data_IF_977587653475
#
_entry.id   IF_977587653475
#
_cell.length_a   1.000
_cell.length_b   1.000
_cell.length_c   1.000
_cell.angle_alpha   90.00
_cell.angle_beta   90.00
_cell.angle_gamma   90.00
#
_symmetry.space_group_name_H-M   'P 1'
#
loop_
_entity.id
_entity.type
_entity.pdbx_description
1 polymer ?
#
# COMPACT_ATOMS: atom_id res chain seq x y z
N UNK A 1 -11.56 -16.06 -16.10
CA UNK A 1 -12.04 -14.10 -16.67
C UNK A 1 -11.15 -14.29 -17.80
N UNK A 2 -11.48 -13.45 -19.09
CA UNK A 2 -10.99 -13.39 -20.15
C UNK A 2 -10.92 -11.76 -20.14
N UNK A 3 -9.54 -11.43 -20.20
CA UNK A 3 -8.66 -10.19 -19.91
C UNK A 3 -8.82 -9.44 -21.68
N UNK A 4 -9.62 -8.79 -21.88
CA UNK A 4 -10.30 -7.90 -23.06
C UNK A 4 -9.54 -6.55 -23.22
N UNK A 5 -8.41 -6.73 -23.92
CA UNK A 5 -8.01 -5.51 -24.44
C UNK A 5 -9.27 -3.79 -24.60
N UNK A 6 -8.75 -3.18 -24.03
CA UNK A 6 -10.34 -1.90 -24.38
C UNK A 6 -10.02 -1.81 -26.04
N UNK A 7 -9.52 -1.54 -26.85
CA UNK A 7 -9.56 -1.63 -28.57
C UNK A 7 -10.67 -3.06 -28.65
N UNK A 8 -10.56 -4.10 -28.39
CA UNK A 8 -10.98 -5.11 -28.64
C UNK A 8 -12.71 -5.17 -27.71
N UNK A 9 -12.64 -4.71 -26.63
CA UNK A 9 -14.35 -4.18 -25.97
C UNK A 9 -14.75 -3.81 -27.01
N UNK A 10 -14.08 -2.25 -27.04
CA UNK A 10 -15.28 -1.04 -27.92
C UNK A 10 -15.37 -1.34 -28.75
N UNK A 11 -14.47 -1.81 -29.83
CA UNK A 11 -15.03 -2.68 -30.95
C UNK A 11 -16.33 -3.74 -30.94
N UNK A 12 -16.21 -4.53 -29.99
CA UNK A 12 -16.82 -5.36 -29.97
C UNK A 12 -18.51 -4.82 -29.69
N UNK A 13 -18.59 -4.00 -28.30
CA UNK A 13 -19.74 -3.23 -28.09
C UNK A 13 -20.20 -1.92 -29.03
N UNK A 14 -19.78 -2.18 -30.15
CA UNK A 14 -20.27 -1.10 -31.43
C UNK A 14 -21.35 -2.19 -32.34
N UNK A 15 -21.29 -3.81 -31.86
CA UNK A 15 -22.95 -4.48 -32.72
C UNK A 15 -23.17 -5.06 -31.39
N UNK A 16 -22.51 -5.30 -30.52
CA UNK A 16 -23.76 -6.01 -28.87
C UNK A 16 -23.72 -4.74 -27.86
N UNK A 17 -24.65 -4.80 -26.90
CA UNK A 17 -25.00 -4.22 -26.23
C UNK A 17 -24.97 -6.24 -25.14
N UNK A 18 -24.70 -6.86 -24.84
CA UNK A 18 -24.24 -7.97 -24.59
C UNK A 18 -22.68 -7.98 -23.86
N UNK A 19 -22.60 -8.70 -22.44
CA UNK A 19 -21.52 -9.30 -22.36
C UNK A 19 -20.35 -10.36 -23.49
N UNK A 20 -19.65 -10.18 -23.61
CA UNK A 20 -19.15 -11.38 -24.45
C UNK A 20 -19.17 -12.63 -23.49
N UNK A 21 -18.39 -12.61 -22.49
CA UNK A 21 -18.40 -13.86 -21.48
C UNK A 21 -19.60 -14.19 -21.04
N UNK A 22 -20.85 -13.57 -20.36
CA UNK A 22 -21.92 -13.86 -19.36
C UNK A 22 -23.39 -13.65 -20.15
N UNK A 23 -23.11 -12.98 -21.30
CA UNK A 23 -24.67 -12.54 -21.92
C UNK A 23 -25.17 -12.07 -21.59
N UNK A 24 -24.96 -10.83 -20.61
CA UNK A 24 -25.78 -10.05 -19.56
C UNK A 24 -25.32 -8.63 -20.42
N UNK A 25 -26.64 -7.77 -20.29
CA UNK A 25 -26.92 -6.40 -20.70
C UNK A 25 -26.41 -5.33 -20.21
N UNK A 26 -24.99 -5.13 -20.75
CA UNK A 26 -24.53 -3.46 -19.91
C UNK A 26 -25.07 -2.41 -19.67
N UNK A 27 -25.87 -2.04 -20.85
CA UNK A 27 -26.94 -1.07 -20.88
C UNK A 27 -27.99 -1.15 -21.92
N UNK A 28 -28.63 -0.09 -21.56
CA UNK A 28 -29.86 0.06 -22.32
C UNK A 28 -29.68 0.46 -23.39
N UNK A 29 -28.64 1.49 -23.66
CA UNK A 29 -28.66 3.25 -25.07
C UNK A 29 -26.98 3.07 -25.20
N UNK A 30 -26.00 2.89 -23.72
CA UNK A 30 -24.80 3.07 -23.95
C UNK A 30 -24.19 2.59 -23.31
N UNK A 31 -23.37 1.03 -23.60
CA UNK A 31 -22.83 0.18 -23.97
C UNK A 31 -21.38 0.43 -22.86
N UNK A 32 -20.74 1.78 -23.55
CA UNK A 32 -19.55 2.19 -22.94
C UNK A 32 -19.77 3.19 -21.47
N UNK A 33 -20.55 3.43 -21.23
CA UNK A 33 -20.68 3.96 -19.98
C UNK A 33 -20.39 3.38 -18.81
N UNK A 34 -20.63 2.29 -18.55
CA UNK A 34 -20.63 1.46 -17.26
C UNK A 34 -19.34 0.60 -17.94
N UNK A 35 -18.31 0.55 -18.43
CA UNK A 35 -17.16 0.13 -18.92
C UNK A 35 -15.86 0.62 -17.79
N UNK A 36 -15.58 0.07 -17.08
CA UNK A 36 -14.47 0.21 -16.38
C UNK A 36 -12.38 -0.39 -16.47
N UNK A 37 -11.87 0.65 -16.30
CA UNK A 37 -10.62 -0.32 -16.46
C UNK A 37 -10.01 -1.20 -15.50
N UNK A 38 -9.75 -2.56 -15.45
CA UNK A 38 -9.03 -3.37 -14.15
C UNK A 38 -7.62 -2.63 -14.60
N UNK A 39 -7.57 -1.70 -13.23
CA UNK A 39 -5.83 -0.96 -13.24
C UNK A 39 -4.80 -1.98 -12.52
N UNK A 40 -5.73 -2.90 -11.97
CA UNK A 40 -4.50 -4.11 -11.28
C UNK A 40 -4.29 -4.97 -12.58
N UNK A 41 -5.15 -5.48 -13.16
CA UNK A 41 -4.89 -6.39 -14.19
C UNK A 41 -3.89 -5.34 -15.47
N UNK A 42 -4.31 -4.57 -15.64
CA UNK A 42 -3.23 -3.74 -16.79
C UNK A 42 -1.88 -3.76 -15.99
N UNK A 43 -1.71 -3.32 -14.62
CA UNK A 43 -0.25 -3.09 -13.91
C UNK A 43 0.53 -4.31 -14.30
N UNK A 44 -0.15 -5.32 -14.06
CA UNK A 44 0.14 -6.70 -14.02
C UNK A 44 0.66 -6.88 -15.51
N UNK A 45 0.28 -6.69 -16.49
CA UNK A 45 0.27 -7.44 -18.11
C UNK A 45 1.29 -6.12 -18.57
N UNK A 46 1.48 -4.70 -18.08
CA UNK A 46 2.76 -3.83 -18.18
C UNK A 46 4.08 -4.16 -17.94
N UNK A 47 3.71 -4.80 -16.61
CA UNK A 47 5.02 -5.49 -16.03
C UNK A 47 5.22 -6.47 -16.31
N UNK A 48 4.52 -7.80 -16.58
CA UNK A 48 4.70 -9.04 -17.62
C UNK A 48 5.49 -8.34 -18.83
N UNK A 49 4.74 -7.75 -19.78
CA UNK A 49 5.02 -7.41 -20.93
C UNK A 49 6.12 -7.23 -21.45
N UNK A 50 7.21 -6.82 -21.86
CA UNK A 50 8.37 -5.93 -22.23
C UNK A 50 8.01 -4.77 -23.57
N UNK A 51 8.43 -3.25 -22.82
CA UNK A 51 8.08 -2.91 -23.72
C UNK A 51 6.33 -2.12 -24.10
N UNK A 52 5.11 -2.95 -23.70
CA UNK A 52 3.75 -2.83 -23.82
C UNK A 52 3.65 -1.48 -23.43
N UNK A 53 3.80 -0.90 -22.55
CA UNK A 53 3.34 0.27 -21.84
C UNK A 53 4.18 1.20 -22.77
N UNK A 54 5.33 1.35 -23.26
CA UNK A 54 5.81 2.35 -24.11
C UNK A 54 5.36 2.17 -25.37
N UNK A 55 4.82 1.11 -25.57
CA UNK A 55 4.37 0.72 -27.15
C UNK A 55 2.88 1.90 -27.47
N UNK A 56 2.07 1.23 -26.26
CA UNK A 56 0.93 2.26 -25.80
C UNK A 56 0.54 3.77 -25.62
N UNK A 57 1.40 3.76 -25.00
CA UNK A 57 1.85 5.67 -24.86
C UNK A 57 2.11 6.20 -26.19
N UNK A 58 3.27 5.79 -26.73
CA UNK A 58 3.32 6.05 -28.29
C UNK A 58 2.28 5.91 -29.00
N UNK A 59 1.43 4.92 -29.18
CA UNK A 59 0.56 5.28 -29.83
C UNK A 59 -0.83 5.78 -29.56
N UNK A 60 -0.28 6.31 -28.25
CA UNK A 60 -1.77 7.98 -27.82
C UNK A 60 -1.10 8.66 -28.60
N UNK A 61 0.41 9.15 -28.11
CA UNK A 61 0.77 10.13 -28.41
C UNK A 61 0.68 10.48 -29.79
N UNK A 62 1.08 9.29 -30.72
CA UNK A 62 1.10 9.75 -32.61
C UNK A 62 -0.69 10.25 -33.06
N UNK A 63 -1.73 9.49 -31.81
CA UNK A 63 -2.84 9.54 -32.16
C UNK A 63 -3.88 10.88 -32.43
N UNK A 64 -2.93 11.76 -30.98
CA UNK A 64 -3.24 13.28 -30.48
C UNK A 64 -2.11 14.27 -31.33
N UNK A 65 -1.29 14.01 -31.78
CA UNK A 65 -0.61 14.97 -32.78
C UNK A 65 -0.95 14.32 -33.97
N UNK A 66 -1.71 13.36 -34.83
CA UNK A 66 -1.82 13.39 -36.07
C UNK A 66 -3.09 14.44 -35.94
N UNK A 67 -3.90 14.70 -34.91
CA UNK A 67 -5.25 15.34 -34.92
C UNK A 67 -4.84 17.12 -34.67
N UNK A 68 -3.36 17.18 -34.26
CA UNK A 68 -3.70 18.58 -33.51
C UNK A 68 -4.07 18.93 -32.10
N UNK A 69 -4.33 17.98 -30.92
CA UNK A 69 -4.94 17.80 -30.22
C UNK A 69 -3.70 17.42 -28.91
N UNK A 70 -4.29 18.79 -27.42
CA UNK A 70 -3.50 17.91 -26.51
C UNK A 70 -4.18 16.86 -26.18
N UNK A 71 -3.28 16.09 -25.36
CA UNK A 71 -3.54 14.64 -24.69
C UNK A 71 -4.68 15.20 -23.17
N UNK A 72 -5.97 14.77 -23.55
CA UNK A 72 -6.67 15.06 -22.83
C UNK A 72 -6.43 13.81 -21.96
N UNK A 73 -6.40 13.80 -20.72
CA UNK A 73 -5.56 13.35 -19.31
C UNK A 73 -6.92 13.31 -18.75
N UNK A 74 -7.60 12.02 -19.29
CA UNK A 74 -9.14 11.59 -18.39
C UNK A 74 -9.13 11.67 -17.19
N UNK A 75 -9.42 13.07 -16.41
CA UNK A 75 -10.05 12.53 -14.66
C UNK A 75 -10.32 11.40 -14.42
N UNK A 76 -9.71 10.97 -13.42
CA UNK A 76 -10.49 9.43 -12.92
C UNK A 76 -11.82 10.02 -11.61
N UNK A 77 -12.89 9.88 -12.49
CA UNK A 77 -13.63 10.24 -11.21
C UNK A 77 -13.81 9.70 -9.90
N UNK A 78 -12.79 9.97 -9.13
CA UNK A 78 -13.02 9.50 -7.57
C UNK A 78 -13.19 10.96 -7.00
N UNK A 79 -13.95 11.95 -6.58
CA UNK A 79 -14.29 13.05 -6.03
C UNK A 79 -14.05 12.01 -4.71
N UNK A 80 -12.96 12.19 -3.50
CA UNK A 80 -13.46 11.55 -2.46
C UNK A 80 -12.55 13.00 -1.42
N UNK A 81 -12.97 13.90 -0.96
CA UNK A 81 -12.88 14.24 -0.03
C UNK A 81 -12.03 14.45 1.32
N UNK A 82 -10.92 14.94 1.44
CA UNK A 82 -9.62 14.77 2.37
C UNK A 82 -8.62 15.40 2.37
N UNK A 83 -8.41 16.87 1.94
CA UNK A 83 -6.73 16.83 1.53
C UNK A 83 -6.48 17.15 2.73
N UNK A 84 -4.99 16.29 2.60
CA UNK A 84 -3.88 16.61 3.39
C UNK A 84 -3.10 18.21 3.43
N UNK A 85 -2.74 18.94 3.97
CA UNK A 85 -2.21 20.39 4.36
C UNK A 85 -1.25 20.38 3.50
N UNK A 86 -0.58 19.44 2.73
CA UNK A 86 1.08 19.55 2.27
C UNK A 86 0.84 19.56 0.56
N UNK A 87 0.52 20.63 -0.02
CA UNK A 87 -0.02 21.42 -1.44
C UNK A 87 1.41 20.58 -2.29
N UNK A 88 1.36 19.50 -3.03
CA UNK A 88 1.39 19.00 -4.10
C UNK A 88 0.59 18.89 -4.77
N UNK A 89 0.52 19.57 -6.61
CA UNK A 89 -0.32 19.81 -7.16
C UNK A 89 -0.60 18.52 -7.84
N UNK A 90 -2.14 17.70 -8.07
CA UNK A 90 -3.00 16.74 -8.12
C UNK A 90 -2.33 15.94 -9.64
N UNK A 91 -1.21 16.62 -10.08
CA UNK A 91 -0.41 16.22 -11.74
C UNK A 91 0.39 14.99 -11.17
N UNK A 92 0.28 14.10 -11.95
CA UNK A 92 0.64 12.63 -12.53
C UNK A 92 1.08 12.03 -10.99
N UNK A 93 0.23 11.42 -9.93
CA UNK A 93 0.43 9.96 -9.47
C UNK A 93 1.32 8.90 -10.19
N UNK A 94 2.65 9.28 -10.35
CA UNK A 94 3.14 7.98 -10.65
C UNK A 94 2.62 6.75 -10.30
N UNK A 95 1.60 5.41 -10.96
CA UNK A 95 0.95 4.51 -10.23
C UNK A 95 2.47 3.44 -10.19
N UNK A 96 3.24 3.71 -10.95
CA UNK A 96 4.28 2.81 -11.03
C UNK A 96 4.99 2.58 -9.27
N UNK A 97 4.90 3.70 -8.78
CA UNK A 97 5.53 3.77 -7.41
C UNK A 97 4.25 3.88 -6.34
N UNK A 98 3.20 3.57 -6.57
CA UNK A 98 2.09 3.21 -5.69
C UNK A 98 2.53 1.86 -4.67
N UNK A 99 3.12 0.97 -4.84
CA UNK A 99 3.34 0.10 -4.29
C UNK A 99 4.17 0.54 -2.82
N UNK A 100 5.32 1.46 -2.93
CA UNK A 100 5.93 1.63 -1.79
C UNK A 100 5.92 1.92 -0.65
N UNK A 101 6.38 1.70 0.05
CA UNK A 101 5.66 1.48 1.30
C UNK A 101 4.97 2.97 2.01
N UNK A 102 5.72 3.68 1.92
CA UNK A 102 5.40 5.28 1.95
C UNK A 102 4.05 5.64 1.76
N UNK A 103 3.60 4.80 1.09
CA UNK A 103 2.10 5.37 0.80
C UNK A 103 1.24 4.04 0.93
N UNK A 104 1.97 3.15 1.89
CA UNK A 104 0.83 2.15 2.78
C UNK A 104 -0.01 3.10 3.36
N UNK A 105 -1.42 2.39 3.82
CA UNK A 105 -1.60 2.87 5.19
C UNK A 105 -0.36 2.90 6.19
N UNK A 106 -1.07 3.64 7.22
CA UNK A 106 0.00 3.97 8.44
C UNK A 106 -0.61 3.64 10.07
N UNK A 107 -0.03 3.00 10.82
CA UNK A 107 -0.44 2.76 12.33
C UNK A 107 0.49 3.43 13.44
N UNK A 108 0.21 4.02 14.40
CA UNK A 108 0.86 4.57 15.57
C UNK A 108 0.79 3.58 16.28
N UNK A 109 2.04 3.56 16.77
CA UNK A 109 2.62 2.49 18.21
C UNK A 109 2.91 3.08 19.51
N UNK A 110 2.64 2.55 20.43
CA UNK A 110 3.89 3.50 21.52
C UNK A 110 4.70 2.14 21.94
N UNK A 111 5.70 2.55 21.71
CA UNK A 111 6.93 1.17 22.61
C UNK A 111 7.20 1.98 24.18
N UNK A 112 7.07 0.78 25.05
CA UNK A 112 7.45 0.94 26.49
C UNK A 112 8.00 0.08 26.63
N UNK A 113 9.50 0.06 27.50
CA UNK A 113 10.36 -0.87 28.36
C UNK A 113 9.89 -1.53 28.96
N UNK A 114 10.03 -2.77 28.98
CA UNK A 114 9.19 -4.10 30.09
C UNK A 114 9.86 -3.57 31.08
N UNK A 115 9.42 -3.23 32.10
CA UNK A 115 9.92 -2.93 33.68
C UNK A 115 9.91 -4.10 34.24
N UNK A 116 11.38 -4.78 34.35
CA UNK A 116 12.26 -5.59 35.15
C UNK A 116 12.42 -5.28 36.53
N UNK A 117 12.17 -6.08 37.42
CA UNK A 117 13.14 -5.65 38.89
C UNK A 117 14.39 -5.64 39.13
N UNK A 118 15.39 -6.14 37.79
CA UNK A 118 16.41 -6.43 38.18
C UNK A 118 17.25 -5.80 37.04
N UNK A 119 16.65 -4.87 36.28
CA UNK A 119 17.26 -3.62 35.42
C UNK A 119 17.91 -2.86 35.95
N UNK A 120 19.08 -2.65 35.62
CA UNK A 120 20.50 -1.43 35.98
C UNK A 120 20.23 -0.81 35.06
N UNK A 121 20.12 -1.36 33.49
CA UNK A 121 20.21 -0.80 32.10
C UNK A 121 19.54 0.69 31.86
N UNK A 122 20.10 1.72 31.98
CA UNK A 122 19.80 2.79 31.43
C UNK A 122 18.74 3.23 30.05
N UNK A 123 19.41 1.88 29.20
CA UNK A 123 18.65 2.22 27.84
C UNK A 123 17.00 2.66 27.16
N UNK A 124 17.04 3.57 28.01
CA UNK A 124 15.20 4.00 27.50
C UNK A 124 15.16 4.93 26.11
N UNK A 125 14.05 4.29 25.67
CA UNK A 125 13.70 4.81 23.98
C UNK A 125 12.81 6.64 24.88
N UNK A 126 13.89 7.26 24.17
CA UNK A 126 13.21 9.18 24.28
C UNK A 126 12.00 8.85 23.68
N UNK A 127 12.26 8.28 22.26
CA UNK A 127 10.91 9.17 21.44
C UNK A 127 9.72 7.68 21.10
N UNK A 128 8.87 7.50 22.03
CA UNK A 128 8.29 6.00 22.52
C UNK A 128 7.62 6.06 21.22
N UNK A 129 6.54 6.90 20.75
CA UNK A 129 5.86 6.68 19.77
C UNK A 129 6.16 6.29 18.39
N UNK A 130 6.00 5.98 17.63
CA UNK A 130 6.49 5.55 16.27
C UNK A 130 5.05 5.15 15.14
N UNK A 131 5.13 6.04 14.26
CA UNK A 131 4.08 5.99 12.82
C UNK A 131 4.95 4.75 11.64
N UNK A 132 4.24 4.05 11.13
CA UNK A 132 5.02 3.45 10.42
C UNK A 132 3.45 2.24 9.54
N UNK A 133 4.29 1.91 8.40
CA UNK A 133 3.75 1.34 7.31
C UNK A 133 3.20 0.21 8.05
N UNK A 134 1.45 -0.17 7.75
CA UNK A 134 0.56 -1.05 8.19
C UNK A 134 1.62 -2.85 7.52
N UNK A 135 2.34 -3.19 6.64
CA UNK A 135 2.87 -4.04 6.21
C UNK A 135 4.60 -3.97 6.83
N UNK A 136 4.43 -2.98 7.29
CA UNK A 136 6.23 -3.20 8.66
C UNK A 136 5.93 -4.41 9.47
N UNK A 137 7.12 -5.28 9.59
CA UNK A 137 7.14 -6.39 10.68
C UNK A 137 7.61 -6.01 12.00
N UNK A 138 7.37 -6.87 13.47
CA UNK A 138 7.99 -6.94 13.84
C UNK A 138 9.52 -6.94 14.04
N UNK A 139 10.13 -7.62 12.82
CA UNK A 139 11.90 -7.60 12.65
C UNK A 139 12.11 -5.95 12.38
N UNK A 140 11.66 -5.19 11.50
CA UNK A 140 12.02 -3.92 11.29
C UNK A 140 12.08 -2.85 12.54
N UNK A 141 11.15 -3.20 13.90
CA UNK A 141 11.24 -2.27 14.45
C UNK A 141 12.21 -2.77 15.65
N UNK A 142 12.32 -4.10 15.31
CA UNK A 142 13.49 -4.42 16.34
C UNK A 142 14.83 -4.13 15.93
N UNK A 143 14.86 -3.70 14.22
CA UNK A 143 16.25 -2.95 13.81
C UNK A 143 16.11 -1.93 14.45
N UNK A 144 15.04 -1.09 14.08
CA UNK A 144 14.57 0.75 14.89
C UNK A 144 15.24 1.06 16.28
N UNK A 145 14.78 -0.31 16.87
CA UNK A 145 15.25 -0.58 18.48
C UNK A 145 16.42 -0.53 18.97
N UNK A 146 17.03 -1.68 17.92
CA UNK A 146 18.66 -1.59 18.17
C UNK A 146 19.71 -0.74 17.73
N UNK A 147 19.10 0.35 16.69
CA UNK A 147 20.18 1.31 16.22
C UNK A 147 19.66 2.17 17.05
N UNK A 148 18.13 2.71 17.45
CA UNK A 148 17.77 3.61 18.79
C UNK A 148 18.56 3.55 20.30
N UNK A 149 19.06 2.19 20.31
CA UNK A 149 19.06 1.85 21.98
C UNK A 149 20.99 0.92 21.99
N UNK A 150 21.71 1.63 20.67
CA UNK A 150 22.84 0.94 20.09
C UNK A 150 23.09 -0.01 20.76
N UNK A 151 22.14 -1.47 20.40
CA UNK A 151 22.30 -2.57 21.12
C UNK A 151 22.25 -3.83 19.63
N UNK A 152 22.66 -4.94 20.24
CA UNK A 152 22.86 -6.41 18.90
C UNK A 152 21.31 -6.76 18.87
N UNK A 153 20.91 -7.19 18.22
CA UNK A 153 19.51 -7.20 17.55
C UNK A 153 18.92 -8.79 18.59
N UNK A 154 19.47 -9.86 18.94
CA UNK A 154 19.46 -10.41 19.95
C UNK A 154 19.34 -9.76 20.99
N UNK A 155 19.54 -8.78 21.63
CA UNK A 155 19.36 -8.70 22.81
C UNK A 155 17.80 -7.83 23.11
N UNK A 156 17.27 -7.56 21.94
CA UNK A 156 16.01 -6.80 21.61
C UNK A 156 15.02 -7.81 21.24
N UNK A 157 13.70 -7.87 21.89
CA UNK A 157 12.42 -8.20 22.08
C UNK A 157 11.53 -7.54 21.81
N UNK A 158 10.30 -7.73 21.06
CA UNK A 158 9.41 -7.15 21.57
C UNK A 158 8.43 -7.95 21.68
N UNK A 159 7.30 -6.94 22.66
CA UNK A 159 5.73 -7.99 23.42
C UNK A 159 4.80 -7.49 23.18
N UNK A 160 3.84 -8.19 23.46
CA UNK A 160 2.51 -7.92 23.61
C UNK A 160 2.08 -8.97 24.68
N UNK A 161 1.54 -7.91 25.37
CA UNK A 161 0.87 -8.75 26.91
C UNK A 161 1.80 -9.98 27.24
N UNK A 162 3.05 -9.62 27.79
CA UNK A 162 4.29 -10.26 27.97
C UNK A 162 4.28 -11.34 27.06
N UNK A 163 3.67 -11.40 25.84
CA UNK A 163 4.63 -12.73 25.04
C UNK A 163 5.44 -11.94 23.84
N UNK A 164 6.48 -12.55 23.08
CA UNK A 164 7.15 -12.33 22.14
C UNK A 164 6.44 -12.54 21.23
N UNK A 165 6.55 -11.51 20.40
CA UNK A 165 6.05 -11.27 19.49
C UNK A 165 7.06 -11.52 17.89
N UNK A 166 6.19 -12.99 16.86
CA UNK A 166 7.22 -13.33 15.77
C UNK A 166 7.49 -12.32 14.45
N UNK A 167 9.19 -12.25 14.23
CA UNK A 167 9.68 -11.56 13.31
C UNK A 167 8.65 -11.21 11.93
N UNK A 168 8.03 -11.90 11.99
CA UNK A 168 7.73 -11.86 10.03
C UNK A 168 6.10 -11.53 10.28
N UNK A 169 5.36 -11.02 11.86
CA UNK A 169 4.01 -10.79 12.31
C UNK A 169 4.22 -9.13 11.63
N UNK A 170 3.36 -9.14 10.54
CA UNK A 170 2.97 -7.09 10.35
C UNK A 170 2.05 -6.76 11.35
N UNK A 171 2.29 -5.39 11.44
CA UNK A 171 1.68 -4.39 12.28
C UNK A 171 0.52 -4.72 11.76
N UNK A 172 -0.36 -4.92 10.97
CA UNK A 172 -1.81 -4.88 10.40
C UNK A 172 -2.11 -6.35 10.96
N UNK A 173 -1.73 -7.73 10.62
CA UNK A 173 -1.77 -8.43 11.67
C UNK A 173 -1.86 -8.69 12.78
N UNK A 174 -1.08 -7.71 13.54
CA UNK A 174 -0.99 -8.13 15.05
C UNK A 174 -2.02 -6.54 15.69
N UNK A 175 -2.73 -5.72 15.23
CA UNK A 175 -3.78 -4.92 15.33
C UNK A 175 -4.86 -5.43 14.74
N UNK A 176 -5.34 -5.87 13.90
CA UNK A 176 -6.79 -6.79 13.82
C UNK A 176 -6.57 -8.14 14.72
N UNK A 177 -5.66 -9.00 14.95
CA UNK A 177 -5.62 -9.90 15.81
C UNK A 177 -5.58 -9.55 17.36
N UNK A 178 -5.16 -8.37 17.66
CA UNK A 178 -5.14 -7.93 19.10
C UNK A 178 -5.38 -7.05 19.95
N UNK A 179 -5.47 -5.49 18.57
CA UNK A 179 -5.56 -4.49 18.99
C UNK A 179 -7.33 -4.10 18.27
N UNK A 180 -7.99 -5.19 17.41
CA UNK A 180 -9.47 -4.88 16.73
C UNK A 180 -9.99 -4.20 18.02
N UNK A 181 -10.74 -2.90 17.76
CA UNK A 181 -12.11 -2.01 18.47
C UNK A 181 -11.39 -1.32 19.48
N UNK A 182 -10.02 -0.93 19.18
CA UNK A 182 -9.37 -0.12 20.46
C UNK A 182 -8.79 0.88 19.91
N UNK A 183 -8.83 1.99 20.76
CA UNK A 183 -8.17 3.50 20.03
C UNK A 183 -6.70 3.01 19.77
N UNK A 184 -6.00 3.88 18.78
CA UNK A 184 -4.72 3.97 18.80
C UNK A 184 -3.86 4.55 19.93
N UNK A 185 -2.59 5.03 20.31
CA UNK A 185 -1.80 3.97 19.45
C UNK A 185 -2.02 2.28 20.21
N UNK A 186 -1.84 1.74 19.07
CA UNK A 186 -1.27 -0.23 19.95
C UNK A 186 0.02 0.01 20.66
N UNK A 187 0.07 -0.32 21.27
CA UNK A 187 0.78 -0.43 23.11
C UNK A 187 1.85 -1.87 22.88
N UNK A 188 2.61 -1.73 22.62
CA UNK A 188 4.18 -2.52 22.77
C UNK A 188 4.96 -2.84 23.86
N UNK A 189 5.68 -3.97 24.38
CA UNK A 189 6.33 -3.51 24.99
C UNK A 189 7.78 -4.13 24.35
N UNK A 190 9.10 -3.47 24.83
CA UNK A 190 10.68 -4.44 24.71
C UNK A 190 11.03 -4.83 25.45
N UNK A 191 11.90 -5.38 25.45
CA UNK A 191 12.32 -5.90 26.60
C UNK A 191 14.33 -6.27 25.76
N UNK A 192 15.15 -6.08 26.81
CA UNK A 192 16.89 -5.97 26.66
C UNK A 192 16.83 -7.21 27.53
N UNK A 193 17.37 -8.28 27.02
CA UNK A 193 18.31 -9.22 27.45
C UNK A 193 19.87 -8.93 27.63
N UNK A 194 20.74 -9.43 29.15
CA UNK A 194 21.79 -9.00 28.98
C UNK A 194 22.43 -10.50 29.00
N UNK A 195 23.69 -10.14 27.95
CA UNK A 195 24.36 -11.11 28.03
C UNK A 195 24.45 -12.18 29.61
N UNK A 196 23.76 -13.61 29.68
CA UNK A 196 24.95 -14.33 30.49
C UNK A 196 26.03 -14.62 29.92
N UNK A 197 27.21 -14.06 30.96
CA UNK A 197 28.39 -14.67 30.92
C UNK A 197 27.89 -16.24 31.27
#
# INVERSE_FOLDING_TARGET
LATVCKSCIVKYLQTSKYCPMCNTKIHETQPLLNLKLDRVMQDIVYKLVPGLQESEEKRIREFYQSRGLDRVTQPSSEDTVGGDPMGLPYSTFDHSRAHYFRYDEHVSLCLEKQSSSKDKSKAVLQQKYVRCSVRAQIQHLRRVLCHRLELPLQHVQILFNNEALPDHMTMKQLWLSRWFGKPAPLLLHYSIKDKRR
#
